data_IF_083095792565
#
_entry.id   IF_083095792565
#
_cell.length_a   1.000
_cell.length_b   1.000
_cell.length_c   1.000
_cell.angle_alpha   90.00
_cell.angle_beta   90.00
_cell.angle_gamma   90.00
#
_symmetry.space_group_name_H-M   'P 1'
#
loop_
_entity.id
_entity.type
_entity.pdbx_description
1 polymer ?
#
# COMPACT_ATOMS: atom_id res chain seq x y z
N UNK A 1 -18.22 -18.74 -6.81
CA UNK A 1 -19.45 -18.39 -5.47
C UNK A 1 -19.93 -17.26 -5.39
N UNK A 2 -19.47 -16.23 -6.21
CA UNK A 2 -19.85 -15.05 -6.30
C UNK A 2 -20.52 -13.82 -6.92
N UNK A 3 -21.43 -15.01 -7.68
CA UNK A 3 -22.81 -14.43 -9.00
C UNK A 3 -24.25 -14.61 -8.68
N UNK A 4 -24.62 -15.83 -6.94
CA UNK A 4 -25.84 -16.06 -7.05
C UNK A 4 -26.86 -15.32 -6.14
N UNK A 5 -25.71 -14.86 -5.58
CA UNK A 5 -26.46 -13.53 -4.67
C UNK A 5 -27.14 -12.38 -5.06
N UNK A 6 -26.54 -11.90 -5.61
CA UNK A 6 -26.80 -10.65 -6.59
C UNK A 6 -28.04 -10.34 -7.33
N UNK A 7 -28.70 -11.73 -7.49
CA UNK A 7 -29.68 -11.99 -8.10
C UNK A 7 -31.17 -11.63 -7.50
N UNK A 8 -30.64 -11.48 -5.82
CA UNK A 8 -32.33 -11.85 -4.80
C UNK A 8 -32.64 -9.86 -5.43
N UNK A 9 -33.00 -9.69 -6.11
CA UNK A 9 -33.70 -8.22 -6.14
C UNK A 9 -35.31 -7.96 -4.95
N UNK A 10 -35.18 -7.25 -4.00
CA UNK A 10 -36.31 -7.13 -2.78
C UNK A 10 -36.92 -6.39 -3.45
N UNK A 11 -38.70 -7.63 -3.60
CA UNK A 11 -39.43 -7.30 -4.59
C UNK A 11 -40.68 -6.10 -3.74
N UNK A 12 -39.94 -5.96 -2.59
CA UNK A 12 -40.71 -4.78 -1.62
C UNK A 12 -39.90 -3.66 -1.23
N UNK A 13 -39.94 -2.77 -2.50
CA UNK A 13 -39.58 -1.16 -1.92
C UNK A 13 -40.06 -0.87 -0.95
N UNK A 14 -41.32 -0.89 -0.42
CA UNK A 14 -41.75 -0.15 0.62
C UNK A 14 -41.21 -0.37 1.77
N UNK A 15 -40.91 -2.17 2.13
CA UNK A 15 -40.43 -2.43 3.82
C UNK A 15 -38.81 -1.78 4.53
N UNK A 16 -38.13 -0.61 3.25
CA UNK A 16 -36.98 -0.11 3.93
C UNK A 16 -36.79 1.09 3.75
N UNK A 17 -38.14 2.09 4.12
CA UNK A 17 -37.99 3.18 4.59
C UNK A 17 -37.49 3.63 5.87
N UNK A 18 -37.55 2.91 6.58
CA UNK A 18 -36.59 3.09 7.92
C UNK A 18 -34.92 2.50 8.72
N UNK A 19 -34.65 2.27 7.71
CA UNK A 19 -32.93 2.47 7.51
C UNK A 19 -32.50 3.74 7.68
N UNK A 20 -32.21 4.36 8.94
CA UNK A 20 -31.63 5.47 9.17
C UNK A 20 -30.65 5.91 7.97
N UNK A 21 -31.23 6.80 7.08
CA UNK A 21 -30.81 7.17 5.73
C UNK A 21 -29.20 7.84 6.59
N UNK A 22 -27.96 7.44 5.94
CA UNK A 22 -26.98 7.72 6.17
C UNK A 22 -27.07 8.80 5.09
N UNK A 23 -26.51 9.97 5.86
CA UNK A 23 -26.81 11.10 4.77
C UNK A 23 -25.71 11.27 4.08
N UNK A 24 -24.91 10.65 3.81
CA UNK A 24 -23.55 10.60 2.84
C UNK A 24 -23.76 9.35 1.81
N UNK A 25 -24.92 8.48 2.00
CA UNK A 25 -24.48 7.45 0.65
C UNK A 25 -25.28 8.15 -0.52
N UNK A 26 -24.75 7.20 -2.09
CA UNK A 26 -25.11 7.91 -2.85
C UNK A 26 -26.72 7.34 -3.29
N UNK A 27 -27.28 6.24 -2.33
CA UNK A 27 -28.61 5.70 -2.54
C UNK A 27 -28.70 4.86 -3.83
N UNK A 28 -27.48 4.80 -4.82
CA UNK A 28 -27.64 3.65 -5.97
C UNK A 28 -27.86 2.04 -5.63
N UNK A 29 -27.91 1.41 -6.33
CA UNK A 29 -28.06 -0.05 -6.01
C UNK A 29 -26.54 -0.33 -7.55
N UNK A 30 -25.49 -0.07 -6.92
CA UNK A 30 -24.47 -0.22 -8.17
C UNK A 30 -23.65 -0.36 -6.95
N UNK A 31 -22.55 -1.88 -7.47
CA UNK A 31 -21.39 -2.09 -6.38
C UNK A 31 -20.48 -0.64 -6.45
N UNK A 32 -20.07 -0.27 -7.23
CA UNK A 32 -19.02 0.81 -6.89
C UNK A 32 -19.42 2.13 -6.34
N UNK A 33 -21.02 2.27 -6.34
CA UNK A 33 -21.31 3.38 -5.32
C UNK A 33 -21.27 3.10 -3.99
N UNK A 34 -21.39 1.65 -3.69
CA UNK A 34 -21.81 1.06 -2.63
C UNK A 34 -20.32 0.73 -1.44
N UNK A 35 -19.17 -0.08 -2.44
CA UNK A 35 -17.98 0.56 -2.31
C UNK A 35 -17.32 2.31 -1.59
N UNK A 36 -17.66 3.16 -3.13
CA UNK A 36 -17.42 4.80 -2.78
C UNK A 36 -18.61 5.03 -1.73
N UNK A 37 -19.49 4.19 -0.82
CA UNK A 37 -19.99 4.58 0.25
C UNK A 37 -19.21 4.81 1.51
N UNK A 38 -18.15 3.54 1.56
CA UNK A 38 -17.37 2.95 2.58
C UNK A 38 -16.22 3.81 2.49
N UNK A 39 -15.54 4.04 1.57
CA UNK A 39 -14.01 3.94 0.90
C UNK A 39 -13.63 5.33 -0.01
N UNK A 40 -14.67 5.99 -0.28
CA UNK A 40 -14.69 6.90 -1.31
C UNK A 40 -14.57 8.70 -0.53
N UNK A 41 -14.31 8.62 0.63
CA UNK A 41 -13.32 9.80 1.72
C UNK A 41 -12.18 9.78 1.19
N UNK A 42 -11.49 11.15 1.17
CA UNK A 42 -10.24 11.61 0.79
C UNK A 42 -9.54 10.73 1.27
N UNK A 43 -9.32 10.27 2.87
CA UNK A 43 -8.38 10.03 3.50
C UNK A 43 -8.26 8.13 3.78
N UNK A 44 -9.64 8.09 3.43
CA UNK A 44 -10.10 6.65 3.67
C UNK A 44 -8.96 5.36 2.92
N UNK A 45 -8.84 5.29 1.30
CA UNK A 45 -7.60 4.93 1.01
C UNK A 45 -6.04 5.10 1.20
N UNK A 46 -5.92 5.94 1.42
CA UNK A 46 -4.52 6.45 2.05
C UNK A 46 -4.36 5.97 3.43
N UNK A 47 -5.49 5.90 4.83
CA UNK A 47 -5.11 5.07 5.79
C UNK A 47 -5.00 3.22 5.35
N UNK A 48 -5.41 3.20 4.18
CA UNK A 48 -5.66 1.79 4.24
C UNK A 48 -4.28 1.24 3.36
N UNK A 49 -3.65 2.52 2.79
CA UNK A 49 -2.54 2.54 1.79
C UNK A 49 -1.43 1.81 3.11
N UNK A 50 -1.08 3.28 4.07
CA UNK A 50 -0.36 3.14 5.85
C UNK A 50 -0.19 1.91 6.47
N UNK A 51 -1.56 1.21 6.18
CA UNK A 51 -1.98 -0.06 7.17
C UNK A 51 -1.44 -1.71 5.64
N UNK A 52 -1.53 -1.00 4.65
CA UNK A 52 -1.14 -2.09 3.60
C UNK A 52 0.59 -2.79 3.68
N UNK A 53 1.29 -1.18 3.76
CA UNK A 53 2.74 -1.00 3.47
C UNK A 53 3.34 -1.25 4.72
N UNK A 54 2.96 -0.81 6.40
CA UNK A 54 3.57 -0.66 7.32
C UNK A 54 3.24 -2.00 7.84
N UNK A 55 1.78 -3.00 7.73
CA UNK A 55 1.07 -3.90 8.81
C UNK A 55 0.92 -2.98 10.18
N UNK A 56 0.18 -3.72 11.30
CA UNK A 56 -0.66 -3.51 12.06
C UNK A 56 0.50 -1.79 12.88
N UNK A 57 0.09 -0.73 12.57
CA UNK A 57 0.06 0.53 13.51
C UNK A 57 -0.11 1.02 14.53
N UNK A 58 0.41 1.45 15.33
CA UNK A 58 0.06 2.45 16.40
C UNK A 58 -1.16 3.72 15.99
N UNK A 59 -1.98 4.60 16.43
CA UNK A 59 -2.30 5.49 16.22
C UNK A 59 -1.47 6.61 15.18
N UNK A 60 -0.50 6.87 16.74
CA UNK A 60 0.96 7.48 15.84
C UNK A 60 1.89 7.51 15.02
N UNK A 61 1.82 6.48 14.68
CA UNK A 61 2.34 5.72 13.18
C UNK A 61 1.42 6.22 11.86
N UNK A 62 0.70 5.61 12.15
CA UNK A 62 -0.54 6.43 11.03
C UNK A 62 -0.94 7.56 10.73
N UNK A 63 -0.60 9.01 11.69
CA UNK A 63 -0.66 10.14 12.13
C UNK A 63 0.89 10.36 11.01
N UNK A 64 1.91 10.61 11.75
CA UNK A 64 3.13 10.64 10.74
C UNK A 64 3.34 9.63 9.76
N UNK A 65 2.48 8.93 8.90
CA UNK A 65 2.39 8.55 8.03
C UNK A 65 1.34 9.76 7.26
N UNK A 66 0.78 10.35 7.33
CA UNK A 66 -0.24 10.72 6.82
C UNK A 66 -0.07 12.48 6.77
N UNK A 67 0.44 12.81 5.98
CA UNK A 67 0.89 14.85 6.34
C UNK A 67 -0.42 14.98 5.55
N UNK A 68 -0.76 15.93 6.64
CA UNK A 68 -1.79 16.90 6.67
C UNK A 68 -2.90 16.83 6.85
N UNK A 69 -3.41 14.94 7.38
CA UNK A 69 -4.56 15.05 8.27
C UNK A 69 -4.88 15.26 9.33
N UNK A 70 -5.79 16.32 9.76
CA UNK A 70 -6.12 16.73 10.91
C UNK A 70 -6.69 15.37 11.77
N UNK A 71 -5.76 15.07 13.33
CA UNK A 71 -5.79 14.11 14.36
C UNK A 71 -7.57 13.43 14.55
N UNK A 72 -8.61 14.86 14.80
CA UNK A 72 -9.96 14.78 14.84
C UNK A 72 -10.48 13.50 13.70
N UNK A 73 -10.28 14.15 12.12
CA UNK A 73 -10.49 13.49 11.05
C UNK A 73 -10.01 11.97 10.89
N UNK A 74 -8.94 11.92 10.93
CA UNK A 74 -8.03 10.24 11.15
C UNK A 74 -8.74 9.89 12.46
N UNK A 75 -9.07 10.42 13.36
CA UNK A 75 -10.14 9.38 14.71
C UNK A 75 -11.20 9.14 14.07
N UNK A 76 -12.29 9.95 13.15
CA UNK A 76 -13.39 10.00 12.51
C UNK A 76 -13.00 8.85 11.78
N UNK A 77 -12.55 8.54 10.58
CA UNK A 77 -12.34 7.75 9.16
C UNK A 77 -11.86 6.67 10.18
N UNK A 78 -10.91 5.95 11.18
CA UNK A 78 -10.71 4.84 11.49
C UNK A 78 -11.98 4.41 12.19
N UNK A 79 -13.27 5.54 12.86
CA UNK A 79 -14.37 4.59 13.38
C UNK A 79 -15.06 4.04 12.01
N UNK A 80 -15.05 5.01 11.26
CA UNK A 80 -16.03 4.70 10.21
C UNK A 80 -15.22 3.38 9.63
N UNK A 81 -14.11 3.48 8.69
CA UNK A 81 -13.38 2.24 8.27
C UNK A 81 -13.51 0.60 9.39
N UNK A 82 -13.64 0.96 10.63
CA UNK A 82 -14.29 -0.12 11.71
C UNK A 82 -15.55 -0.91 11.48
N UNK A 83 -16.53 0.73 11.32
CA UNK A 83 -17.67 0.31 11.40
C UNK A 83 -18.13 -0.30 10.25
N UNK A 84 -17.09 -0.39 8.85
CA UNK A 84 -17.08 -1.16 7.76
C UNK A 84 -16.49 -2.37 8.16
N UNK A 85 -16.10 -2.70 8.85
CA UNK A 85 -15.27 -4.09 8.89
C UNK A 85 -13.69 -4.01 8.31
N UNK A 86 -13.10 -2.93 7.74
CA UNK A 86 -12.14 -3.00 7.29
C UNK A 86 -11.34 -2.97 8.07
N UNK A 87 -11.01 -1.77 9.21
CA UNK A 87 -10.30 -2.12 10.44
C UNK A 87 -10.32 -2.53 11.60
N UNK A 88 -9.15 -2.98 12.41
CA UNK A 88 -10.07 -4.18 13.61
C UNK A 88 -8.60 -2.85 14.60
N UNK A 89 -9.09 -2.18 16.33
CA UNK A 89 -8.01 -2.57 17.02
C UNK A 89 -8.12 -3.55 17.94
N UNK A 90 -6.67 -3.72 18.30
CA UNK A 90 -6.56 -5.20 19.08
C UNK A 90 -5.68 -4.37 19.82
N UNK A 91 -5.27 -4.95 21.25
CA UNK A 91 -4.53 -4.68 22.40
C UNK A 91 -3.53 -5.81 22.08
N UNK A 92 -2.11 -5.08 21.66
CA UNK A 92 -0.69 -5.94 22.07
C UNK A 92 -0.51 -6.70 23.01
N UNK A 93 0.09 -7.79 23.32
CA UNK A 93 0.76 -8.09 24.62
C UNK A 93 1.62 -8.08 25.42
N UNK A 94 1.25 -7.74 26.26
CA UNK A 94 3.29 -7.14 27.06
C UNK A 94 4.59 -8.11 26.25
N UNK A 95 5.29 -7.09 26.15
CA UNK A 95 6.17 -6.16 27.06
C UNK A 95 5.30 -4.85 26.18
N UNK A 96 4.95 -4.59 24.38
CA UNK A 96 4.90 -3.58 24.01
C UNK A 96 3.28 -2.78 24.75
N UNK A 97 2.15 -3.71 24.81
CA UNK A 97 1.02 -3.23 25.71
C UNK A 97 0.56 -1.94 25.35
N UNK A 98 0.31 -1.73 23.87
CA UNK A 98 -0.11 -0.87 23.27
C UNK A 98 -1.48 -1.48 22.04
N UNK A 99 -2.27 -0.33 22.23
CA UNK A 99 -3.33 -0.25 21.05
C UNK A 99 -2.86 -0.42 19.36
N UNK A 100 -2.59 -1.77 18.71
CA UNK A 100 -3.30 -1.55 17.20
C UNK A 100 -3.86 -1.20 16.59
N UNK A 101 -3.91 -0.80 15.64
CA UNK A 101 -4.73 -0.88 14.31
C UNK A 101 -4.40 -1.63 12.88
N UNK A 102 -5.25 -2.58 12.65
CA UNK A 102 -4.72 -3.55 11.42
C UNK A 102 -6.13 -3.65 10.57
N UNK A 103 -5.67 -4.11 9.81
CA UNK A 103 -6.58 -4.84 8.50
C UNK A 103 -7.38 -5.73 9.02
N UNK A 104 -8.34 -5.52 8.86
CA UNK A 104 -9.11 -7.27 8.92
C UNK A 104 -8.97 -8.09 7.47
N UNK A 105 -9.20 -9.50 7.38
CA UNK A 105 -9.41 -10.12 5.91
C UNK A 105 -9.83 -9.30 4.78
N UNK A 106 -10.82 -8.62 5.21
CA UNK A 106 -11.76 -7.98 4.07
C UNK A 106 -11.19 -6.38 3.84
N UNK A 107 -10.38 -5.86 4.51
CA UNK A 107 -9.46 -4.49 4.69
C UNK A 107 -8.46 -5.12 3.79
N UNK A 108 -7.75 -6.49 3.68
CA UNK A 108 -6.81 -6.40 2.96
C UNK A 108 -7.15 -6.60 1.45
N UNK A 109 -8.40 -7.26 1.17
CA UNK A 109 -8.76 -7.38 0.02
C UNK A 109 -8.23 -5.81 -0.87
N UNK A 110 -8.25 -4.85 -0.45
CA UNK A 110 -8.40 -3.62 -0.89
C UNK A 110 -6.99 -3.44 -1.00
N UNK A 111 -6.12 -4.21 -1.28
CA UNK A 111 -4.84 -4.10 -1.65
C UNK A 111 -5.31 -3.94 -2.99
N UNK A 112 -5.46 -4.97 -3.83
CA UNK A 112 -5.85 -5.01 -5.35
C UNK A 112 -6.31 -3.45 -5.76
N UNK A 113 -7.57 -2.61 -4.97
CA UNK A 113 -7.96 -1.88 -5.19
C UNK A 113 -6.67 -0.71 -5.25
N UNK A 114 -5.69 -0.48 -4.09
CA UNK A 114 -4.84 0.28 -3.82
C UNK A 114 -3.90 0.15 -5.30
N UNK A 115 -3.61 -1.17 -5.24
CA UNK A 115 -2.86 -0.85 -6.65
C UNK A 115 -2.87 -0.41 -7.67
N UNK A 116 -4.44 -1.09 -8.59
CA UNK A 116 -4.81 -0.60 -9.99
C UNK A 116 -5.43 1.09 -9.44
N UNK A 117 -5.52 1.78 -8.32
CA UNK A 117 -5.25 3.52 -8.16
C UNK A 117 -4.19 4.22 -7.94
N UNK A 118 -2.87 3.06 -7.90
CA UNK A 118 -1.20 3.62 -7.60
C UNK A 118 -1.18 3.68 -8.88
N UNK A 119 -1.50 2.36 -9.92
CA UNK A 119 -1.30 2.46 -11.33
C UNK A 119 -1.88 3.82 -12.15
N UNK A 120 -3.18 3.96 -12.10
CA UNK A 120 -3.60 4.94 -12.90
C UNK A 120 -2.89 6.19 -12.62
N UNK A 121 -2.60 6.20 -11.06
CA UNK A 121 -2.46 7.88 -10.71
C UNK A 121 -1.05 7.98 -10.97
N UNK A 122 -0.06 7.08 -11.11
CA UNK A 122 1.56 6.84 -11.75
C UNK A 122 1.83 8.21 -13.01
N UNK A 123 0.73 8.20 -13.83
CA UNK A 123 1.14 9.35 -14.46
C UNK A 123 1.16 10.80 -14.34
N UNK A 124 0.23 10.78 -13.07
CA UNK A 124 0.24 11.80 -12.08
C UNK A 124 1.17 13.06 -11.49
N UNK A 125 2.28 11.74 -11.23
CA UNK A 125 3.61 11.89 -10.67
C UNK A 125 4.75 12.92 -11.31
N UNK A 126 4.50 13.36 -12.74
CA UNK A 126 5.39 14.13 -13.33
C UNK A 126 4.75 15.56 -13.01
N UNK A 127 3.34 16.03 -12.00
CA UNK A 127 2.98 17.35 -12.06
C UNK A 127 3.23 17.59 -10.72
N UNK A 128 3.56 16.54 -10.00
CA UNK A 128 4.50 16.75 -8.42
C UNK A 128 4.87 17.84 -7.69
N UNK A 129 4.09 18.45 -6.95
CA UNK A 129 5.17 19.70 -6.33
C UNK A 129 6.66 19.28 -6.12
N UNK A 130 7.66 19.97 -5.81
CA UNK A 130 8.53 19.97 -4.91
C UNK A 130 8.61 19.72 -3.65
N UNK A 131 7.15 20.54 -3.04
CA UNK A 131 7.08 20.53 -1.99
C UNK A 131 6.10 19.24 -1.24
N UNK A 132 5.68 18.68 -2.38
CA UNK A 132 5.03 17.61 -1.82
C UNK A 132 5.36 16.05 -1.03
N UNK A 133 5.24 15.93 0.28
CA UNK A 133 5.86 14.95 1.29
C UNK A 133 5.39 13.81 0.68
N UNK A 134 7.14 13.39 1.26
CA UNK A 134 7.83 11.68 0.56
C UNK A 134 8.18 10.89 1.91
N UNK A 135 7.56 9.72 2.10
CA UNK A 135 7.95 8.83 3.02
C UNK A 135 8.24 7.60 2.41
N UNK A 136 9.36 7.56 2.91
CA UNK A 136 10.28 5.85 2.60
C UNK A 136 9.65 4.50 2.13
N UNK A 137 8.75 4.48 3.17
CA UNK A 137 7.77 3.52 3.31
C UNK A 137 6.79 3.17 1.93
N UNK A 138 6.40 4.66 1.38
CA UNK A 138 5.83 4.54 0.12
C UNK A 138 6.19 3.74 -1.17
N UNK A 139 7.54 3.73 -1.05
CA UNK A 139 8.53 3.17 -2.12
C UNK A 139 8.11 1.59 -2.49
N UNK A 140 7.40 1.05 -1.93
CA UNK A 140 6.98 -0.44 -1.31
C UNK A 140 5.97 -0.93 -2.26
N UNK A 141 4.91 0.47 -2.56
CA UNK A 141 3.69 0.27 -3.64
C UNK A 141 4.04 0.08 -5.05
N UNK A 142 5.30 1.03 -5.51
CA UNK A 142 5.90 0.56 -6.65
C UNK A 142 6.54 -0.57 -7.26
N UNK A 143 6.91 -0.88 -6.22
CA UNK A 143 7.80 -2.14 -5.77
C UNK A 143 7.12 -3.05 -5.90
N UNK A 144 6.29 -3.32 -5.78
CA UNK A 144 5.33 -4.35 -5.60
C UNK A 144 4.34 -4.57 -6.80
N UNK A 145 4.21 -3.35 -7.17
CA UNK A 145 3.12 -3.04 -8.02
C UNK A 145 4.33 -3.64 -9.72
N UNK A 146 5.50 -3.54 -9.72
CA UNK A 146 5.95 -3.23 -11.05
C UNK A 146 7.29 -4.57 -11.33
N UNK A 147 7.65 -5.26 -9.44
CA UNK A 147 8.98 -5.94 -9.57
C UNK A 147 8.05 -7.19 -9.20
N UNK A 148 8.66 -8.19 -9.85
CA UNK A 148 8.48 -9.61 -10.36
C UNK A 148 9.86 -10.51 -10.00
N UNK A 149 9.50 -11.98 -9.09
CA UNK A 149 10.72 -12.92 -9.38
C UNK A 149 10.84 -13.56 -10.43
N UNK A 150 11.84 -13.33 -11.13
CA UNK A 150 12.42 -13.80 -12.67
C UNK A 150 12.46 -15.74 -12.32
N UNK A 151 12.44 -16.21 -10.88
CA UNK A 151 13.11 -17.23 -10.66
C UNK A 151 12.59 -18.11 -9.69
N UNK A 152 11.26 -17.80 -9.37
CA UNK A 152 10.73 -18.53 -8.24
C UNK A 152 10.61 -19.43 -7.31
N UNK A 153 11.19 -20.52 -8.01
CA UNK A 153 11.99 -21.71 -7.81
C UNK A 153 13.23 -21.71 -6.83
N UNK A 154 13.73 -20.55 -6.78
CA UNK A 154 15.12 -20.51 -6.02
C UNK A 154 14.96 -20.24 -4.84
N UNK A 155 16.24 -20.48 -3.95
CA UNK A 155 16.12 -19.97 -2.38
C UNK A 155 15.73 -18.27 -2.72
N UNK A 156 14.78 -17.70 -1.67
CA UNK A 156 14.22 -16.44 -1.74
C UNK A 156 15.59 -15.45 -1.40
N UNK A 157 15.49 -14.34 -1.50
CA UNK A 157 16.56 -13.38 -1.60
C UNK A 157 16.07 -12.15 -0.88
N UNK A 158 16.53 -11.40 -0.15
CA UNK A 158 16.43 -10.06 0.52
C UNK A 158 17.20 -8.75 -0.46
N UNK A 159 16.39 -8.13 -0.24
CA UNK A 159 17.56 -6.60 -0.95
C UNK A 159 17.02 -5.40 0.06
N UNK A 160 18.16 -4.66 1.00
CA UNK A 160 17.85 -3.62 1.08
C UNK A 160 17.70 -2.12 0.93
N UNK A 161 16.74 -1.65 0.43
CA UNK A 161 16.36 -0.31 -0.03
C UNK A 161 16.76 1.17 0.80
N UNK A 162 17.66 1.72 0.81
CA UNK A 162 17.47 3.21 1.73
C UNK A 162 17.69 4.01 0.70
N UNK A 163 16.73 5.19 0.60
CA UNK A 163 15.76 6.15 0.18
C UNK A 163 14.72 6.67 0.80
N UNK A 164 15.52 8.46 1.46
CA UNK A 164 15.00 8.53 2.29
C UNK A 164 15.75 8.48 3.60
N UNK A 165 14.20 8.82 4.94
CA UNK A 165 14.36 8.58 6.20
C UNK A 165 14.33 7.40 6.50
N UNK A 166 14.26 6.58 5.74
CA UNK A 166 13.85 4.78 6.55
C UNK A 166 14.27 3.97 5.26
N UNK A 167 14.58 2.70 5.60
CA UNK A 167 14.90 1.41 5.32
C UNK A 167 13.88 0.59 4.90
N UNK A 168 13.71 -0.18 3.77
CA UNK A 168 12.27 -0.80 3.25
C UNK A 168 13.63 -2.42 2.72
N UNK A 169 12.77 -3.39 3.03
CA UNK A 169 13.42 -4.61 2.72
C UNK A 169 12.50 -5.44 1.62
N UNK A 170 12.75 -5.55 0.44
CA UNK A 170 12.56 -5.90 -0.51
C UNK A 170 12.83 -7.74 -0.88
N UNK A 171 11.67 -8.56 -0.56
CA UNK A 171 11.67 -10.00 -0.62
C UNK A 171 10.87 -10.67 -1.33
N UNK A 172 11.42 -11.64 -2.49
CA UNK A 172 10.83 -13.02 -2.68
C UNK A 172 10.17 -13.60 -1.98
N UNK A 173 8.87 -14.01 -2.02
CA UNK A 173 8.37 -14.58 -1.21
C UNK A 173 7.31 -16.26 -2.41
N UNK A 174 7.86 -16.71 -2.14
CA UNK A 174 6.63 -17.50 -2.83
C UNK A 174 6.42 -17.50 -4.60
N UNK A 175 7.63 -16.89 -5.01
CA UNK A 175 7.77 -16.12 -6.56
C UNK A 175 7.06 -15.26 -6.41
N UNK A 176 6.49 -14.38 -5.31
CA UNK A 176 5.79 -13.03 -5.33
C UNK A 176 7.17 -11.93 -4.99
N UNK A 177 6.97 -10.56 -5.27
CA UNK A 177 8.49 -9.54 -4.66
C UNK A 177 7.21 -8.94 -3.52
N UNK A 178 7.38 -9.01 -2.39
CA UNK A 178 7.12 -8.15 -1.55
C UNK A 178 8.00 -7.04 -0.87
N UNK A 179 7.54 -5.92 -0.28
CA UNK A 179 8.25 -4.61 0.22
C UNK A 179 7.52 -4.58 1.81
N UNK A 180 8.70 -4.12 2.67
CA UNK A 180 8.18 -4.00 4.09
C UNK A 180 9.40 -2.84 4.80
N UNK A 181 8.90 -2.19 5.65
CA UNK A 181 9.97 -1.32 6.01
C UNK A 181 10.48 -2.05 7.22
N UNK A 182 11.29 -1.64 7.63
CA UNK A 182 13.14 -1.88 8.54
C UNK A 182 14.25 -2.28 7.62
N UNK A 183 15.17 -3.10 7.91
CA UNK A 183 16.30 -3.28 7.82
C UNK A 183 16.28 -5.16 7.96
N UNK A 184 17.59 -5.37 6.67
CA UNK A 184 17.81 -6.74 6.80
C UNK A 184 19.18 -6.88 7.50
N UNK A 185 19.47 -7.98 8.36
CA UNK A 185 21.00 -8.70 8.84
C UNK A 185 21.77 -9.41 8.31
N UNK A 186 21.04 -10.02 7.11
CA UNK A 186 22.15 -10.05 5.65
C UNK A 186 21.69 -10.18 4.34
N UNK A 187 21.34 -8.67 3.96
CA UNK A 187 20.76 -8.36 2.48
C UNK A 187 21.89 -9.31 1.47
N UNK A 188 21.55 -9.81 0.59
CA UNK A 188 21.99 -10.47 -0.55
C UNK A 188 22.16 -8.80 -1.49
N UNK A 189 22.10 -7.71 -1.27
CA UNK A 189 21.78 -6.49 -2.15
C UNK A 189 21.70 -5.03 -1.09
N UNK A 190 22.07 -4.61 -1.13
CA UNK A 190 22.06 -2.78 -0.97
C UNK A 190 21.84 -1.82 -1.78
N UNK A 191 20.73 -1.43 -1.93
CA UNK A 191 20.39 -0.17 -2.78
C UNK A 191 20.50 0.84 -2.14
N UNK A 192 21.26 2.52 -2.31
CA UNK A 192 21.13 3.54 -1.65
C UNK A 192 21.07 4.62 -2.81
N UNK A 193 20.11 5.27 -2.65
CA UNK A 193 20.26 7.28 -3.81
C UNK A 193 18.95 7.77 -3.28
N UNK A 194 19.14 8.65 -4.00
CA UNK A 194 17.84 9.95 -3.62
C UNK A 194 16.22 9.00 -3.79
N UNK A 195 15.10 9.20 -3.36
CA UNK A 195 13.78 7.96 -3.79
C UNK A 195 13.71 7.81 -5.35
N UNK A 196 13.63 9.16 -6.05
CA UNK A 196 13.33 9.17 -7.10
C UNK A 196 14.49 8.23 -8.30
N UNK A 197 15.59 8.15 -7.98
CA UNK A 197 16.74 7.55 -8.79
C UNK A 197 16.32 5.78 -8.56
N UNK A 198 16.16 5.82 -7.08
CA UNK A 198 15.85 4.05 -7.09
C UNK A 198 14.64 3.36 -7.35
N UNK A 199 13.62 4.17 -7.21
CA UNK A 199 12.18 3.86 -7.62
C UNK A 199 12.28 3.66 -9.24
N UNK A 200 13.01 4.90 -10.52
CA UNK A 200 13.09 5.02 -11.67
C UNK A 200 14.40 3.38 -12.25
N UNK A 201 14.97 3.34 -11.38
CA UNK A 201 15.52 2.45 -11.16
C UNK A 201 15.29 0.81 -11.30
N UNK A 202 14.88 0.71 -9.83
CA UNK A 202 14.05 -0.79 -9.73
C UNK A 202 12.90 -1.05 -10.44
N UNK A 203 12.25 0.24 -11.02
CA UNK A 203 10.92 0.18 -11.99
C UNK A 203 11.46 0.05 -13.43
N UNK A 204 12.74 0.12 -13.53
CA UNK A 204 13.20 -0.44 -15.12
C UNK A 204 12.60 1.08 -16.09
N UNK A 205 12.65 2.38 -15.49
CA UNK A 205 12.62 3.59 -16.26
C UNK A 205 13.67 4.23 -16.57
N UNK A 206 14.82 3.91 -16.11
CA UNK A 206 16.36 4.10 -16.32
C UNK A 206 16.93 3.31 -15.67
N UNK A 207 18.26 2.65 -16.83
CA UNK A 207 18.94 1.57 -16.84
C UNK A 207 20.03 1.64 -15.22
N UNK A 208 20.61 0.83 -14.77
CA UNK A 208 21.52 0.56 -13.68
C UNK A 208 22.52 1.87 -14.02
N UNK A 209 22.99 1.67 -15.05
CA UNK A 209 24.36 2.65 -15.05
C UNK A 209 24.37 3.88 -15.40
N UNK A 210 22.66 4.82 -16.37
CA UNK A 210 22.34 6.05 -16.04
C UNK A 210 21.50 5.98 -14.35
N UNK A 211 21.22 5.39 -13.67
CA UNK A 211 20.63 5.41 -12.14
C UNK A 211 22.03 5.62 -11.18
N UNK A 212 23.15 5.14 -11.78
CA UNK A 212 24.39 5.10 -10.84
C UNK A 212 25.29 6.34 -11.46
N UNK A 213 24.96 6.79 -12.53
CA UNK A 213 25.30 8.25 -13.00
C UNK A 213 24.90 9.58 -12.21
N UNK A 214 23.71 8.97 -11.54
CA UNK A 214 22.45 10.27 -10.98
C UNK A 214 22.64 9.78 -9.47
N UNK A 215 23.40 8.79 -9.11
CA UNK A 215 23.87 8.75 -7.48
C UNK A 215 23.58 7.41 -7.01
N UNK A 216 22.91 6.48 -7.69
CA UNK A 216 22.46 5.28 -7.01
C UNK A 216 23.83 4.10 -6.54
N UNK A 217 23.94 3.91 -5.47
CA UNK A 217 24.75 2.96 -5.19
C UNK A 217 24.43 1.69 -4.97
N UNK A 218 25.06 0.83 -5.28
CA UNK A 218 24.96 -0.83 -5.21
C UNK A 218 25.95 -1.56 -4.60
N UNK A 219 25.52 -1.97 -2.93
CA UNK A 219 26.52 -3.07 -2.60
C UNK A 219 26.18 -4.77 -2.99
N UNK A 220 26.73 -5.70 -2.93
CA UNK A 220 26.57 -6.76 -2.81
C UNK A 220 25.87 -7.15 -4.25
N UNK A 221 24.98 -8.24 -4.22
CA UNK A 221 25.21 -8.76 -5.75
C UNK A 221 24.47 -8.40 -6.59
N UNK A 222 24.50 -7.91 -7.82
CA UNK A 222 23.64 -7.54 -8.80
C UNK A 222 23.22 -8.86 -9.62
N UNK A 223 23.08 -9.86 -9.80
CA UNK A 223 22.18 -11.12 -10.12
C UNK A 223 20.93 -11.12 -9.31
N UNK A 224 20.79 -10.68 -8.01
CA UNK A 224 19.70 -10.62 -6.75
C UNK A 224 19.05 -9.15 -7.31
N UNK A 225 19.44 -8.00 -7.99
CA UNK A 225 18.90 -6.92 -8.17
C UNK A 225 18.02 -7.35 -9.71
N UNK A 226 18.51 -8.07 -10.50
CA UNK A 226 18.17 -8.78 -11.54
C UNK A 226 17.36 -9.98 -11.76
N UNK A 227 17.39 -10.48 -10.33
CA UNK A 227 16.17 -11.07 -10.33
C UNK A 227 14.88 -10.52 -9.79
N UNK A 228 15.19 -9.60 -9.59
CA UNK A 228 13.70 -8.41 -9.11
C UNK A 228 13.73 -7.52 -10.31
N UNK A 229 13.08 -7.96 -11.19
CA UNK A 229 13.20 -6.65 -12.78
C UNK A 229 11.55 -6.60 -12.59
N UNK A 230 11.34 -5.66 -13.44
CA UNK A 230 10.07 -4.82 -13.72
C UNK A 230 9.66 -6.25 -14.53
N UNK A 231 8.23 -6.02 -14.24
CA UNK A 231 7.31 -6.81 -15.69
C UNK A 231 7.96 -6.29 -17.33
N UNK A 232 8.43 -6.89 -18.40
CA UNK A 232 8.60 -5.84 -19.30
C UNK A 232 7.27 -5.40 -19.97
N UNK A 233 7.56 -4.24 -19.88
CA UNK A 233 5.99 -3.54 -20.50
C UNK A 233 5.94 -3.28 -21.73
N UNK A 234 5.35 -4.31 -22.72
CA UNK A 234 5.45 -4.47 -24.11
C UNK A 234 4.75 -3.47 -24.49
#
# INVERSE_FOLDING_TARGET
>A
MLFRDVMNWPRDARKHENRKKNKRGYGQYCALAKALDVIGDRWAMLIVRELLLRGPCRYTDLLAGLPGIATNLLVARLRELEAAGITVREREAPPVATMLIRLTPRGEELRAVVHAIGRWGAALLKDAAPTDAFRSHWIAMPIELHLVDRTPGRKAIAIEVNAGDASIVVETVNGSVRARPGTCDAPDAVVSGRPQVVVAALTGKVTLAEARRRGLRVKGSLKALERVRPLDVC
#
